data_IF_575572101238
#
_entry.id   IF_575572101238
#
_cell.length_a   1.000
_cell.length_b   1.000
_cell.length_c   1.000
_cell.angle_alpha   90.00
_cell.angle_beta   90.00
_cell.angle_gamma   90.00
#
_symmetry.space_group_name_H-M   'P 1'
#
loop_
_entity.id
_entity.type
_entity.pdbx_description
1 polymer ?
#
# COMPACT_ATOMS: atom_id res chain seq x y z
N UNK A 1 -9.80 32.33 -4.02
CA UNK A 1 -7.95 32.13 -3.91
C UNK A 1 -7.37 31.00 -3.66
N UNK A 2 -7.61 31.02 -2.15
CA UNK A 2 -6.66 29.93 -1.33
C UNK A 2 -6.94 28.60 -1.75
N UNK A 3 -7.79 28.36 -2.83
CA UNK A 3 -8.29 26.92 -3.59
C UNK A 3 -6.86 26.19 -4.54
N UNK A 4 -6.51 27.23 -4.59
CA UNK A 4 -5.56 27.52 -6.46
C UNK A 4 -3.74 27.20 -5.11
N UNK A 5 -4.14 27.56 -4.27
CA UNK A 5 -2.54 27.16 -3.69
C UNK A 5 -2.14 26.30 -2.86
N UNK A 6 -3.27 25.70 -2.51
CA UNK A 6 -2.92 24.48 -1.85
C UNK A 6 -2.89 22.97 -2.95
N UNK A 7 -3.26 23.75 -4.04
CA UNK A 7 -2.83 22.60 -5.53
C UNK A 7 -1.81 22.45 -5.28
N UNK A 8 -0.59 23.62 -4.93
CA UNK A 8 0.49 22.35 -5.08
C UNK A 8 0.88 21.60 -4.16
N UNK A 9 0.50 20.94 -3.73
CA UNK A 9 0.80 19.60 -2.98
C UNK A 9 0.82 18.40 -3.47
N UNK A 10 1.44 18.58 -4.06
CA UNK A 10 1.64 17.19 -5.08
C UNK A 10 1.37 15.70 -3.64
N UNK A 11 0.46 15.10 -4.42
CA UNK A 11 0.06 13.85 -3.97
C UNK A 11 0.55 13.13 -2.54
N UNK A 12 0.01 13.21 -1.76
CA UNK A 12 -0.49 12.76 -0.25
C UNK A 12 0.26 11.51 -0.68
N UNK A 13 1.72 10.91 -0.12
CA UNK A 13 1.69 9.67 -0.11
C UNK A 13 1.55 9.03 0.71
N UNK A 14 1.15 8.03 0.71
CA UNK A 14 0.27 7.41 2.11
C UNK A 14 1.38 5.75 2.46
N UNK A 15 1.81 6.02 3.51
CA UNK A 15 3.11 4.92 3.65
C UNK A 15 2.46 3.98 4.97
N UNK A 16 2.39 3.05 5.15
CA UNK A 16 2.18 2.27 6.57
C UNK A 16 3.10 1.23 6.89
N UNK A 17 3.08 0.52 7.93
CA UNK A 17 4.06 -0.71 8.35
C UNK A 17 2.96 -1.52 9.07
N UNK A 18 2.76 -2.49 8.95
CA UNK A 18 1.97 -3.39 9.51
C UNK A 18 3.05 -4.83 10.16
N UNK A 19 2.60 -5.17 11.05
CA UNK A 19 3.42 -6.07 11.93
C UNK A 19 3.12 -7.11 11.52
N UNK A 20 3.38 -8.09 10.75
CA UNK A 20 2.75 -9.56 10.36
C UNK A 20 2.99 -10.94 11.27
N UNK A 21 2.03 -9.95 12.50
CA UNK A 21 2.12 -11.34 13.99
C UNK A 21 1.20 -11.77 13.88
N UNK A 22 0.37 -12.03 12.85
CA UNK A 22 -1.04 -12.86 13.28
C UNK A 22 -0.85 -13.89 11.69
N UNK A 23 0.11 -14.07 10.56
CA UNK A 23 0.24 -15.27 10.09
C UNK A 23 1.78 -15.71 10.64
N UNK A 24 2.34 -15.82 11.55
CA UNK A 24 3.68 -16.36 12.03
C UNK A 24 2.92 -17.94 12.59
N UNK A 25 4.08 -19.08 12.22
CA UNK A 25 3.83 -20.44 12.46
C UNK A 25 3.77 -19.85 14.40
N UNK A 26 3.49 -20.83 14.85
CA UNK A 26 3.39 -20.56 17.04
C UNK A 26 4.62 -20.60 17.27
N UNK A 27 5.40 -21.84 16.66
CA UNK A 27 6.94 -21.18 16.76
C UNK A 27 7.70 -20.20 16.66
N UNK A 28 7.53 -19.58 16.36
CA UNK A 28 7.79 -17.75 15.78
C UNK A 28 7.11 -17.01 16.67
N UNK A 29 6.29 -16.94 17.09
CA UNK A 29 4.99 -16.19 17.64
C UNK A 29 6.01 -16.13 19.05
N UNK A 30 6.10 -17.57 19.39
CA UNK A 30 6.87 -17.21 20.95
C UNK A 30 8.06 -16.90 21.07
N UNK A 31 9.12 -17.24 19.97
CA UNK A 31 10.11 -16.26 19.99
C UNK A 31 10.11 -14.59 19.63
N UNK A 32 9.06 -14.36 18.77
CA UNK A 32 8.69 -13.08 18.69
C UNK A 32 8.30 -12.34 20.38
N UNK A 33 7.54 -13.15 20.66
CA UNK A 33 6.88 -12.61 22.38
C UNK A 33 7.79 -12.73 23.17
N UNK A 34 9.31 -13.59 23.01
CA UNK A 34 9.94 -13.68 24.35
C UNK A 34 11.51 -12.39 23.47
N UNK A 35 11.37 -11.45 22.65
CA UNK A 35 11.91 -10.68 22.23
C UNK A 35 11.01 -9.44 21.87
N UNK A 36 10.15 -9.22 22.04
CA UNK A 36 9.76 -7.60 22.44
C UNK A 36 10.01 -7.34 23.14
N UNK A 37 9.98 -5.75 23.37
CA UNK A 37 9.74 -4.88 22.59
C UNK A 37 11.25 -4.49 21.44
N UNK A 38 12.08 -4.85 21.27
CA UNK A 38 13.12 -4.56 20.69
C UNK A 38 13.13 -4.58 18.99
N UNK A 39 12.52 -5.69 18.44
CA UNK A 39 12.63 -6.51 16.98
C UNK A 39 11.48 -6.79 16.89
N UNK A 40 10.98 -6.20 15.35
CA UNK A 40 10.03 -6.98 14.58
C UNK A 40 10.38 -8.10 13.58
N UNK A 41 10.26 -8.94 13.27
CA UNK A 41 10.68 -9.94 12.37
C UNK A 41 10.38 -10.16 11.13
N UNK A 42 8.71 -9.79 11.09
CA UNK A 42 8.12 -9.99 9.81
C UNK A 42 7.25 -8.25 9.70
N UNK A 43 7.64 -7.42 8.70
CA UNK A 43 6.47 -6.48 8.44
C UNK A 43 6.45 -6.40 6.92
N UNK A 44 5.23 -5.90 7.02
CA UNK A 44 4.69 -5.45 5.69
C UNK A 44 4.46 -3.71 5.11
N UNK A 45 5.50 -3.49 4.36
CA UNK A 45 5.41 -1.90 4.16
C UNK A 45 4.26 -2.04 2.89
N UNK A 46 3.61 -0.92 3.20
CA UNK A 46 2.49 -0.69 2.18
C UNK A 46 2.90 0.86 1.42
N UNK A 47 2.96 0.94 0.58
CA UNK A 47 2.94 2.84 0.11
C UNK A 47 2.41 2.99 -0.84
N UNK A 48 1.27 3.44 -1.23
CA UNK A 48 0.51 3.97 -2.13
C UNK A 48 0.90 5.47 -2.54
N UNK A 49 0.72 6.20 -4.29
CA UNK A 49 0.90 7.26 -4.45
C UNK A 49 0.01 7.28 -5.30
N UNK A 50 -0.51 8.89 -5.33
CA UNK A 50 -0.78 9.25 -6.68
C UNK A 50 -0.43 9.10 -8.08
N UNK A 51 -0.26 7.75 -8.77
CA UNK A 51 0.06 8.04 -10.52
C UNK A 51 -0.58 9.06 -11.62
N UNK A 52 -1.83 9.12 -11.59
CA UNK A 52 -2.48 9.99 -12.72
C UNK A 52 -3.51 10.19 -11.89
N UNK A 53 -4.52 11.52 -12.56
CA UNK A 53 -5.81 12.17 -11.93
C UNK A 53 -6.00 13.36 -12.82
N UNK A 54 -6.67 12.77 -14.29
CA UNK A 54 -7.56 13.79 -14.89
C UNK A 54 -8.04 14.76 -14.57
N UNK A 55 -8.04 15.48 -13.01
CA UNK A 55 -8.45 16.55 -12.80
C UNK A 55 -8.25 16.60 -11.37
N UNK A 56 -6.99 17.87 -10.83
CA UNK A 56 -6.85 17.48 -9.37
C UNK A 56 -7.83 18.38 -8.35
N UNK A 57 -9.07 18.74 -9.22
CA UNK A 57 -9.64 19.48 -8.16
C UNK A 57 -11.11 18.68 -8.16
N UNK A 58 -11.70 18.23 -9.08
CA UNK A 58 -12.58 16.94 -9.43
C UNK A 58 -12.27 16.26 -10.38
N UNK A 59 -11.48 14.96 -9.58
CA UNK A 59 -11.25 14.00 -10.77
C UNK A 59 -12.46 13.11 -10.90
N UNK A 60 -12.30 12.79 -12.11
CA UNK A 60 -13.65 11.36 -12.20
C UNK A 60 -12.93 10.35 -12.67
N UNK A 61 -11.48 10.43 -12.59
CA UNK A 61 -10.53 8.55 -13.24
C UNK A 61 -9.21 9.25 -11.90
N UNK A 62 -8.87 8.47 -11.23
CA UNK A 62 -7.64 8.61 -10.51
C UNK A 62 -7.19 7.22 -10.29
N UNK A 63 -5.66 7.36 -10.71
CA UNK A 63 -4.79 5.66 -10.69
C UNK A 63 -4.09 5.95 -9.52
N UNK A 64 -3.64 4.88 -8.72
CA UNK A 64 -3.23 4.93 -7.70
C UNK A 64 -1.76 3.83 -7.69
N UNK A 65 -0.42 3.68 -7.70
CA UNK A 65 0.35 3.30 -7.86
C UNK A 65 0.65 2.56 -6.29
N UNK A 66 0.71 1.36 -5.99
CA UNK A 66 0.43 0.74 -4.87
C UNK A 66 1.73 -0.36 -4.84
N UNK A 67 2.64 -0.26 -3.82
CA UNK A 67 3.88 -1.43 -3.48
C UNK A 67 3.76 -1.78 -2.31
N UNK A 68 3.96 -3.05 -2.28
CA UNK A 68 3.86 -4.15 -0.86
C UNK A 68 5.18 -4.32 -1.27
N UNK A 69 6.30 -4.17 0.05
CA UNK A 69 7.16 -4.90 0.26
C UNK A 69 7.13 -5.45 1.59
N UNK A 70 7.30 -7.04 1.54
CA UNK A 70 7.07 -7.78 2.91
C UNK A 70 8.69 -8.32 2.67
N UNK A 71 9.20 -7.72 4.35
CA UNK A 71 10.45 -7.73 5.33
C UNK A 71 10.22 -9.11 5.92
N UNK A 72 10.87 -10.30 5.82
CA UNK A 72 11.15 -11.39 6.44
C UNK A 72 12.24 -11.26 6.53
N UNK A 73 12.86 -11.82 7.88
CA UNK A 73 14.07 -11.76 8.74
C UNK A 73 15.12 -13.10 7.84
N UNK A 74 14.71 -13.90 7.11
CA UNK A 74 15.26 -14.97 6.54
C UNK A 74 15.38 -14.40 4.96
N UNK A 75 14.04 -14.04 4.27
CA UNK A 75 13.90 -13.83 3.03
C UNK A 75 13.62 -12.57 2.58
N UNK A 76 13.87 -11.32 0.93
CA UNK A 76 13.53 -10.44 0.91
C UNK A 76 12.41 -11.38 0.07
N UNK A 77 11.04 -11.05 0.23
CA UNK A 77 10.53 -11.59 -0.64
C UNK A 77 10.07 -10.47 -1.87
N UNK A 78 9.69 -10.76 -3.33
CA UNK A 78 9.53 -9.59 -4.74
C UNK A 78 8.86 -9.02 -3.75
N UNK A 79 8.57 -7.01 -4.23
CA UNK A 79 8.04 -6.27 -4.30
C UNK A 79 6.92 -6.23 -5.56
N UNK A 80 5.62 -6.81 -4.85
CA UNK A 80 4.69 -6.67 -5.13
C UNK A 80 3.74 -5.26 -5.57
N UNK A 81 3.49 -4.74 -6.58
CA UNK A 81 3.36 -3.72 -7.71
C UNK A 81 2.02 -4.07 -8.26
N UNK A 82 0.82 -3.42 -7.75
CA UNK A 82 -0.16 -3.26 -8.48
C UNK A 82 -1.26 -1.42 -8.74
N UNK A 83 -1.69 -1.39 -9.41
CA UNK A 83 -2.89 -0.29 -10.06
C UNK A 83 -3.86 -0.29 -9.67
N UNK A 84 -4.20 0.67 -8.91
CA UNK A 84 -6.10 1.06 -8.56
C UNK A 84 -6.46 2.16 -9.21
N UNK A 85 -7.12 2.05 -10.19
CA UNK A 85 -7.87 2.97 -10.69
C UNK A 85 -9.29 3.09 -10.79
N UNK A 86 -9.94 4.63 -9.70
CA UNK A 86 -11.16 4.93 -9.29
C UNK A 86 -12.08 5.17 -10.11
N UNK A 87 -12.97 5.10 -10.97
CA UNK A 87 -13.84 6.22 -11.94
C UNK A 87 -15.20 6.38 -11.26
N UNK A 88 -15.94 6.87 -11.68
CA UNK A 88 -17.38 7.31 -11.25
C UNK A 88 -17.98 6.02 -10.61
N UNK A 89 -17.95 4.87 -11.26
CA UNK A 89 -18.53 4.00 -11.27
C UNK A 89 -18.28 2.36 -11.57
N UNK A 90 -16.98 2.83 -10.81
CA UNK A 90 -16.11 1.06 -10.92
C UNK A 90 -14.72 1.70 -10.24
N UNK A 91 -14.37 0.16 -9.62
CA UNK A 91 -12.64 0.10 -9.00
C UNK A 91 -12.20 -0.90 -9.57
N UNK A 92 -11.06 -0.54 -10.14
CA UNK A 92 -10.16 -1.64 -11.32
C UNK A 92 -8.60 -1.39 -10.41
N UNK A 93 -8.66 -2.51 -10.20
CA UNK A 93 -7.02 -3.57 -9.88
C UNK A 93 -6.68 -3.84 -10.54
N UNK A 94 -5.36 -3.72 -10.92
CA UNK A 94 -4.78 -4.24 -11.81
C UNK A 94 -3.59 -4.82 -11.42
N UNK A 95 -3.04 -5.74 -11.24
CA UNK A 95 -1.79 -6.74 -10.85
C UNK A 95 -1.01 -7.54 -12.00
N UNK A 96 0.25 -7.80 -11.59
CA UNK A 96 0.51 -8.62 -12.98
C UNK A 96 0.16 -9.68 -13.21
N UNK A 97 -0.62 -10.58 -12.08
CA UNK A 97 -1.37 -11.56 -12.64
C UNK A 97 -3.03 -12.15 -12.38
N UNK A 98 -3.69 -10.87 -12.20
CA UNK A 98 -5.12 -10.65 -11.69
C UNK A 98 -5.25 -8.88 -11.43
N UNK A 99 -6.70 -8.92 -12.34
CA UNK A 99 -7.51 -8.11 -12.62
C UNK A 99 -8.97 -8.07 -11.67
N UNK A 100 -9.11 -7.38 -11.03
CA UNK A 100 -10.41 -7.63 -10.32
C UNK A 100 -11.18 -6.44 -10.17
N UNK A 101 -12.18 -6.35 -10.67
CA UNK A 101 -12.73 -5.41 -10.67
C UNK A 101 -14.29 -5.47 -9.64
N UNK A 102 -14.46 -4.53 -9.00
CA UNK A 102 -15.56 -3.99 -7.96
C UNK A 102 -16.43 -3.05 -8.49
N UNK A 103 -17.77 -3.23 -8.85
CA UNK A 103 -18.87 -2.45 -9.32
C UNK A 103 -19.68 -1.88 -7.75
#
# INVERSE_FOLDING_TARGET
>A
CFRLLLAGEKSIEVKDIIPLSKELSLSIKWIQDFLAPIVLFCQVNFTSKLHHADNLFYPENVEFLNQVKVKSFWKKEPITEYNVAVSESKIEIKSKNQSLCIE
#
